data_IF_462130062523
#
_entry.id   IF_462130062523
#
_cell.length_a   1.000
_cell.length_b   1.000
_cell.length_c   1.000
_cell.angle_alpha   90.00
_cell.angle_beta   90.00
_cell.angle_gamma   90.00
#
_symmetry.space_group_name_H-M   'P 1'
#
loop_
_entity.id
_entity.type
_entity.pdbx_description
1 polymer ?
#
# COMPACT_ATOMS: atom_id res chain seq x y z
N UNK A 1 -43.45 -51.62 -29.88
CA UNK A 1 -42.18 -50.66 -30.39
C UNK A 1 -41.60 -49.72 -29.09
N UNK A 2 -40.48 -50.45 -28.36
CA UNK A 2 -39.75 -49.85 -27.73
C UNK A 2 -38.29 -49.01 -27.67
N UNK A 3 -38.66 -47.75 -28.01
CA UNK A 3 -37.90 -46.98 -28.09
C UNK A 3 -36.20 -46.81 -26.78
N UNK A 4 -35.40 -47.38 -26.69
CA UNK A 4 -33.91 -47.40 -26.52
C UNK A 4 -33.85 -45.92 -25.55
N UNK A 5 -33.65 -45.81 -24.85
CA UNK A 5 -32.40 -44.72 -23.73
C UNK A 5 -31.35 -44.63 -23.80
N UNK A 6 -30.98 -43.52 -24.07
CA UNK A 6 -29.40 -42.78 -24.74
C UNK A 6 -29.37 -42.19 -23.46
N UNK A 7 -28.77 -42.60 -22.93
CA UNK A 7 -28.08 -41.95 -21.55
C UNK A 7 -26.38 -41.83 -21.91
N UNK A 8 -26.53 -40.17 -21.82
CA UNK A 8 -25.76 -39.71 -22.35
C UNK A 8 -24.78 -39.45 -21.01
N UNK A 9 -23.63 -40.16 -20.69
CA UNK A 9 -22.36 -40.34 -19.58
C UNK A 9 -21.79 -39.28 -20.00
N UNK A 10 -22.03 -37.72 -19.98
CA UNK A 10 -21.37 -36.84 -19.54
C UNK A 10 -20.51 -36.55 -18.48
N UNK A 11 -19.53 -37.22 -18.34
CA UNK A 11 -18.44 -37.25 -17.58
C UNK A 11 -17.33 -36.13 -18.42
N UNK A 12 -17.81 -34.90 -18.34
CA UNK A 12 -17.69 -33.93 -18.25
C UNK A 12 -16.56 -33.36 -16.60
N UNK A 13 -15.60 -33.56 -16.64
CA UNK A 13 -13.91 -33.19 -16.11
C UNK A 13 -14.73 -31.70 -15.19
N UNK A 14 -15.39 -31.76 -14.05
CA UNK A 14 -15.28 -30.26 -13.54
C UNK A 14 -13.79 -30.91 -12.51
N UNK A 15 -12.65 -30.47 -12.90
CA UNK A 15 -11.56 -29.93 -12.97
C UNK A 15 -11.79 -28.56 -12.33
N UNK A 16 -12.34 -28.64 -10.68
CA UNK A 16 -12.25 -27.41 -10.15
C UNK A 16 -10.80 -27.23 -9.65
N UNK A 17 -10.09 -27.01 -10.80
CA UNK A 17 -8.63 -25.86 -10.71
C UNK A 17 -8.92 -25.05 -9.56
N UNK A 18 -8.42 -25.45 -8.32
CA UNK A 18 -8.13 -24.65 -6.98
C UNK A 18 -7.11 -23.59 -7.48
N UNK A 19 -7.44 -22.47 -8.10
CA UNK A 19 -6.36 -21.46 -8.10
C UNK A 19 -6.20 -21.37 -7.04
N UNK A 20 -4.48 -21.83 -6.28
CA UNK A 20 -4.41 -21.36 -5.27
C UNK A 20 -3.58 -19.86 -5.42
N UNK A 21 -4.75 -19.07 -5.29
CA UNK A 21 -4.08 -17.66 -4.80
C UNK A 21 -3.26 -17.93 -3.84
N UNK A 22 -1.81 -17.49 -4.69
CA UNK A 22 -0.62 -17.11 -4.14
C UNK A 22 -0.80 -16.03 -3.07
N UNK A 23 -0.92 -16.35 -1.69
CA UNK A 23 -0.69 -15.12 -1.04
C UNK A 23 0.39 -13.81 -1.88
N UNK A 24 -0.20 -12.84 -2.28
CA UNK A 24 0.74 -12.21 -3.13
C UNK A 24 1.57 -11.15 -1.92
N UNK A 25 2.72 -10.96 -2.97
CA UNK A 25 3.40 -9.91 -1.91
C UNK A 25 2.98 -8.15 -1.35
N UNK A 26 3.64 -7.56 -0.85
CA UNK A 26 3.05 -6.15 -0.64
C UNK A 26 3.53 -5.63 -1.90
N UNK A 27 2.56 -4.98 -2.92
CA UNK A 27 2.56 -4.33 -3.88
C UNK A 27 2.39 -2.68 -4.07
N UNK A 28 3.45 -2.04 -4.11
CA UNK A 28 2.95 -0.59 -4.21
C UNK A 28 2.94 -0.01 -5.75
N UNK A 29 2.47 0.97 -5.52
CA UNK A 29 1.75 1.70 -6.74
C UNK A 29 1.99 3.15 -6.89
N UNK A 30 2.41 3.88 -7.79
CA UNK A 30 2.98 5.26 -7.74
C UNK A 30 2.57 5.68 -8.86
N UNK A 31 1.75 6.82 -9.33
CA UNK A 31 1.47 7.48 -10.89
C UNK A 31 2.54 8.79 -10.60
N UNK A 32 3.56 8.78 -11.48
CA UNK A 32 4.28 9.76 -11.46
C UNK A 32 3.90 11.01 -12.21
N UNK A 33 3.06 10.29 -13.33
CA UNK A 33 2.09 12.07 -14.15
C UNK A 33 0.79 12.22 -13.34
N UNK A 34 0.44 11.98 -11.95
CA UNK A 34 -0.48 12.60 -10.75
C UNK A 34 0.52 13.65 -9.98
N UNK A 35 0.97 14.47 -9.61
CA UNK A 35 1.39 15.23 -9.23
C UNK A 35 0.53 16.09 -8.16
N UNK A 36 0.22 16.59 -7.28
CA UNK A 36 -0.65 17.38 -6.66
C UNK A 36 0.09 18.20 -5.63
N UNK A 37 0.26 19.28 -5.20
CA UNK A 37 0.65 19.95 -4.86
C UNK A 37 2.33 19.44 -4.29
N UNK A 38 3.08 19.36 -5.17
CA UNK A 38 4.45 18.79 -4.92
C UNK A 38 4.24 17.34 -4.50
N UNK A 39 3.25 16.74 -4.53
CA UNK A 39 2.94 15.07 -3.82
C UNK A 39 2.76 14.08 -4.73
N UNK A 40 3.22 12.89 -4.44
CA UNK A 40 2.73 11.87 -4.84
C UNK A 40 2.02 10.75 -3.91
N UNK A 41 0.87 10.19 -4.35
CA UNK A 41 0.38 9.49 -4.03
C UNK A 41 0.58 7.93 -4.33
N UNK A 42 0.75 7.30 -2.64
CA UNK A 42 1.14 5.75 -2.70
C UNK A 42 -0.09 4.96 -2.60
N UNK A 43 -0.24 3.90 -3.34
CA UNK A 43 -0.72 2.87 -2.92
C UNK A 43 -0.21 1.60 -2.83
N UNK A 44 -0.50 1.17 -1.38
CA UNK A 44 -0.29 -0.08 -1.28
C UNK A 44 -1.19 -1.20 -1.05
N UNK A 45 -0.86 -2.59 -1.95
CA UNK A 45 -2.10 -3.43 -1.58
C UNK A 45 -1.31 -4.50 -0.95
N UNK A 46 -1.82 -4.43 0.13
CA UNK A 46 -1.40 -5.64 1.53
C UNK A 46 -1.87 -6.93 1.64
N UNK A 47 -1.10 -7.96 1.24
CA UNK A 47 -1.81 -9.38 1.45
C UNK A 47 -2.46 -9.44 2.60
N UNK A 48 -3.06 -10.59 3.30
CA UNK A 48 -3.92 -11.11 4.44
C UNK A 48 -3.00 -11.23 5.47
N UNK A 49 -3.22 -10.64 6.15
CA UNK A 49 -2.85 -10.51 7.80
C UNK A 49 -3.32 -11.48 8.54
N UNK A 50 -2.78 -11.89 9.76
CA UNK A 50 -3.30 -12.91 10.47
C UNK A 50 -3.59 -12.00 12.07
N UNK A 51 -2.84 -10.68 12.22
CA UNK A 51 -2.74 -9.75 13.13
C UNK A 51 -4.13 -9.16 13.30
N UNK A 52 -4.53 -9.08 14.64
CA UNK A 52 -5.97 -7.95 14.59
C UNK A 52 -5.29 -6.05 14.64
N UNK A 53 -3.93 -6.28 15.11
CA UNK A 53 -3.17 -5.17 14.62
C UNK A 53 -2.10 -4.83 14.78
N UNK A 54 -1.80 -4.08 13.49
CA UNK A 54 -0.65 -4.23 12.78
C UNK A 54 0.26 -2.56 12.76
N UNK A 55 1.43 -2.51 12.78
CA UNK A 55 1.87 -1.50 12.88
C UNK A 55 2.67 -1.24 11.35
N UNK A 56 3.11 -0.17 10.86
CA UNK A 56 3.08 0.54 9.57
C UNK A 56 4.26 1.37 10.20
N UNK A 57 5.57 1.45 9.36
CA UNK A 57 6.55 1.83 9.88
C UNK A 57 7.16 2.72 8.23
N UNK A 58 7.50 4.00 8.48
CA UNK A 58 8.74 4.25 7.74
C UNK A 58 10.18 4.85 8.33
N UNK A 59 11.02 4.61 7.68
CA UNK A 59 12.33 4.77 7.93
C UNK A 59 12.58 5.68 8.37
N UNK A 60 13.18 6.13 9.65
CA UNK A 60 13.80 7.49 10.75
C UNK A 60 15.61 7.38 9.88
N UNK A 61 15.56 6.60 9.36
CA UNK A 61 17.52 6.85 8.97
C UNK A 61 17.81 6.15 7.28
N UNK A 62 18.33 6.80 6.01
CA UNK A 62 18.79 6.15 6.06
C UNK A 62 20.30 5.55 5.76
N UNK A 63 20.19 3.93 5.80
CA UNK A 63 21.52 3.54 5.89
C UNK A 63 22.77 4.48 5.10
N UNK A 64 23.91 4.75 6.22
CA UNK A 64 24.84 5.41 5.87
C UNK A 64 25.27 7.05 5.97
N UNK A 65 23.55 7.89 6.20
CA UNK A 65 23.21 9.13 6.85
C UNK A 65 23.80 8.82 8.20
N UNK A 66 24.03 9.62 9.21
CA UNK A 66 24.23 10.18 10.49
C UNK A 66 23.37 11.32 11.01
N UNK A 67 22.24 11.39 10.23
CA UNK A 67 21.02 12.24 10.66
C UNK A 67 19.73 11.31 10.81
N UNK A 68 19.08 11.36 11.86
CA UNK A 68 18.01 11.54 12.10
C UNK A 68 16.95 12.33 11.25
N UNK A 69 16.28 11.66 9.75
CA UNK A 69 15.68 12.43 9.32
C UNK A 69 13.93 12.18 9.90
N UNK A 70 13.63 11.37 10.27
CA UNK A 70 12.02 11.13 10.48
C UNK A 70 10.81 10.61 8.94
N UNK A 71 11.21 10.35 8.05
CA UNK A 71 10.15 10.73 7.02
C UNK A 71 9.04 10.30 6.87
N UNK A 72 8.49 9.67 7.96
CA UNK A 72 7.24 9.52 8.19
C UNK A 72 6.16 10.93 8.60
N UNK A 73 7.22 11.94 8.81
CA UNK A 73 6.31 13.68 8.88
C UNK A 73 6.42 13.88 7.38
N UNK A 74 6.84 13.95 6.31
CA UNK A 74 6.53 13.88 4.82
C UNK A 74 4.56 13.23 4.09
N UNK A 75 4.80 12.19 4.94
CA UNK A 75 3.24 11.69 4.85
C UNK A 75 2.16 12.37 5.35
N UNK A 76 1.13 12.92 4.78
CA UNK A 76 0.00 13.28 4.92
C UNK A 76 -1.46 12.08 4.34
N UNK A 77 -2.66 12.26 4.82
CA UNK A 77 -3.97 11.81 4.13
C UNK A 77 -3.74 10.34 4.39
N UNK A 78 -2.77 9.48 5.39
CA UNK A 78 -2.74 7.97 5.75
C UNK A 78 -4.34 7.50 6.27
N UNK A 79 -4.53 6.42 5.30
CA UNK A 79 -5.56 5.21 5.21
C UNK A 79 -5.33 3.71 5.08
N UNK A 80 -6.22 3.46 5.98
CA UNK A 80 -6.33 2.32 5.33
C UNK A 80 -7.66 1.39 5.14
N UNK A 81 -7.61 0.33 4.00
CA UNK A 81 -9.21 0.20 3.66
C UNK A 81 -9.13 -1.60 4.00
N UNK A 82 -10.29 -1.74 3.77
CA UNK A 82 -10.70 -3.22 3.89
C UNK A 82 -10.91 -3.23 2.09
N UNK A 83 -11.43 -4.79 1.73
CA UNK A 83 -11.12 -5.27 0.54
C UNK A 83 -12.80 -4.73 0.21
N UNK A 84 -13.69 -3.73 0.80
CA UNK A 84 -15.00 -3.68 0.41
C UNK A 84 -14.69 -2.06 0.16
N UNK A 85 -13.51 -1.51 0.35
CA UNK A 85 -13.36 0.13 0.57
C UNK A 85 -13.72 1.03 1.93
N UNK A 86 -14.42 0.48 2.55
CA UNK A 86 -14.13 1.00 4.37
C UNK A 86 -12.81 1.19 4.91
N UNK A 87 -12.85 2.14 5.80
CA UNK A 87 -11.98 2.55 6.64
C UNK A 87 -11.60 1.94 7.10
N UNK A 88 -10.40 1.27 8.12
CA UNK A 88 -10.34 1.18 9.28
C UNK A 88 -9.45 2.21 10.13
N UNK A 89 -9.52 1.84 11.48
CA UNK A 89 -9.06 2.78 12.42
C UNK A 89 -7.74 3.12 12.19
N UNK A 90 -6.99 4.20 12.47
CA UNK A 90 -5.70 3.99 12.68
C UNK A 90 -5.28 5.06 13.22
N UNK A 91 -4.42 4.78 13.96
CA UNK A 91 -3.64 5.55 14.94
C UNK A 91 -2.33 6.10 14.63
N UNK A 92 -1.58 7.37 14.98
CA UNK A 92 -0.23 7.99 14.77
C UNK A 92 0.72 8.03 15.72
N UNK A 93 1.18 7.20 16.88
CA UNK A 93 1.56 6.75 17.65
C UNK A 93 2.67 8.29 17.75
N UNK A 94 3.90 8.31 16.49
CA UNK A 94 4.64 8.88 16.55
C UNK A 94 5.10 9.17 14.84
N UNK A 95 5.86 10.26 14.49
CA UNK A 95 6.52 10.29 13.50
C UNK A 95 6.57 9.71 12.22
N UNK A 96 6.83 8.35 12.67
CA UNK A 96 6.95 7.13 11.27
C UNK A 96 6.13 6.09 11.70
N UNK A 97 5.38 6.16 12.22
CA UNK A 97 4.41 4.59 12.85
C UNK A 97 2.76 4.80 12.77
N UNK A 98 2.35 3.84 12.05
CA UNK A 98 0.59 4.05 11.98
C UNK A 98 0.11 2.87 12.55
N UNK A 99 -0.33 2.33 13.69
CA UNK A 99 -1.02 1.63 14.18
C UNK A 99 -2.35 1.00 13.37
N UNK A 100 -2.50 0.20 12.58
CA UNK A 100 -3.95 -0.40 12.68
C UNK A 100 -4.97 -1.14 13.14
N UNK A 101 -5.87 -0.69 13.10
CA UNK A 101 -6.65 -1.49 13.97
C UNK A 101 -7.82 -2.47 13.03
N UNK A 102 -8.01 -3.74 13.55
CA UNK A 102 -9.05 -4.85 12.50
C UNK A 102 -8.33 -5.23 10.85
N UNK A 103 -6.80 -5.35 10.93
CA UNK A 103 -6.19 -4.87 10.62
C UNK A 103 -6.05 -6.50 9.48
N UNK A 104 -7.10 -7.59 10.49
CA UNK A 104 -7.46 -8.63 9.38
C UNK A 104 -8.08 -8.48 8.12
N UNK A 105 -8.77 -7.64 8.21
CA UNK A 105 -9.85 -7.16 7.23
C UNK A 105 -8.77 -6.05 6.22
N UNK A 106 -7.55 -5.82 6.35
CA UNK A 106 -6.92 -4.60 5.62
C UNK A 106 -6.98 -5.53 4.07
N UNK A 107 -6.54 -4.55 3.48
CA UNK A 107 -6.53 -4.60 1.69
C UNK A 107 -5.74 -4.16 1.28
N UNK A 108 -5.57 -2.78 1.74
CA UNK A 108 -5.22 -1.13 1.18
C UNK A 108 -4.65 -0.31 1.68
N UNK A 109 -3.60 0.25 1.66
CA UNK A 109 -3.24 1.53 2.32
C UNK A 109 -3.03 2.84 1.23
N UNK A 110 -3.27 4.21 1.65
CA UNK A 110 -2.91 5.29 0.57
C UNK A 110 -2.48 6.09 1.30
N UNK A 111 -1.64 6.97 1.25
CA UNK A 111 -1.21 8.28 1.36
C UNK A 111 -0.46 9.12 0.50
N UNK A 112 -0.33 10.35 0.79
CA UNK A 112 0.54 11.29 -0.05
C UNK A 112 1.85 11.73 0.48
N UNK A 113 2.87 11.87 -0.26
CA UNK A 113 4.29 11.90 0.03
C UNK A 113 4.60 13.05 -0.98
N UNK A 114 4.80 14.11 0.10
CA UNK A 114 5.51 15.54 0.13
C UNK A 114 7.53 15.40 -0.17
N UNK A 115 7.53 16.20 -0.80
CA UNK A 115 9.04 16.40 -1.20
C UNK A 115 10.02 16.80 -0.08
N UNK A 116 11.29 16.34 -0.17
CA UNK A 116 12.03 17.42 0.63
C UNK A 116 12.98 18.73 0.31
N UNK A 117 12.71 18.95 -0.86
CA UNK A 117 13.78 20.08 -1.57
C UNK A 117 13.35 21.65 -1.07
N UNK A 118 11.82 22.15 -1.41
CA UNK A 118 11.52 22.72 -1.24
C UNK A 118 10.52 23.09 -0.44
N UNK A 119 9.83 22.34 0.25
CA UNK A 119 9.50 21.81 1.72
C UNK A 119 9.31 22.69 2.45
N UNK A 120 7.67 23.39 3.09
CA UNK A 120 7.66 23.85 4.53
C UNK A 120 8.16 23.06 6.20
N UNK A 121 8.47 21.61 5.89
CA UNK A 121 8.35 20.96 7.20
C UNK A 121 9.46 21.21 7.74
N UNK A 122 9.61 21.48 8.98
CA UNK A 122 10.74 21.71 9.63
C UNK A 122 11.24 20.58 9.27
N UNK A 123 12.90 20.92 9.70
CA UNK A 123 14.01 19.99 9.55
C UNK A 123 14.40 19.61 8.06
N UNK A 124 16.03 20.39 7.94
CA UNK A 124 16.83 19.97 6.63
C UNK A 124 16.86 18.63 6.28
N UNK A 125 16.72 18.35 5.64
CA UNK A 125 17.25 17.24 5.11
C UNK A 125 18.51 17.20 3.85
N UNK A 126 19.79 16.57 4.37
CA UNK A 126 20.40 16.54 3.46
C UNK A 126 20.94 16.49 1.78
N UNK A 127 20.57 17.33 0.75
CA UNK A 127 19.93 17.34 -0.32
C UNK A 127 20.08 16.11 -1.10
N UNK A 128 21.45 15.14 -1.00
CA UNK A 128 22.02 13.98 -1.69
C UNK A 128 20.98 12.68 -1.05
N UNK A 129 20.56 12.94 0.00
CA UNK A 129 19.37 11.93 0.92
C UNK A 129 18.23 12.70 0.51
N UNK A 130 17.50 13.83 -0.17
CA UNK A 130 16.13 13.75 -0.49
C UNK A 130 15.91 13.49 -1.62
N UNK A 131 14.73 14.19 -1.70
CA UNK A 131 13.71 14.08 -3.02
C UNK A 131 12.99 15.66 -3.21
N UNK A 132 13.01 15.92 -4.76
CA UNK A 132 12.60 16.31 -5.63
C UNK A 132 11.15 16.43 -6.58
N UNK A 133 10.14 16.34 -6.48
CA UNK A 133 8.72 16.25 -6.97
C UNK A 133 8.08 17.61 -7.35
N UNK A 134 8.37 17.75 -8.81
CA UNK A 134 7.65 18.75 -9.58
C UNK A 134 7.52 18.42 -10.83
N UNK A 135 5.87 18.44 -10.96
CA UNK A 135 5.22 18.74 -11.75
C UNK A 135 5.78 19.14 -13.50
N UNK A 136 5.98 17.86 -14.26
CA UNK A 136 6.69 18.04 -16.14
C UNK A 136 7.95 18.44 -15.80
N UNK A 137 8.84 18.35 -14.71
CA UNK A 137 9.91 18.41 -14.62
C UNK A 137 10.82 17.44 -13.98
N UNK A 138 10.24 17.09 -13.02
CA UNK A 138 11.58 16.23 -11.88
C UNK A 138 10.35 15.15 -11.26
N UNK A 139 10.61 14.00 -11.42
CA UNK A 139 10.18 12.85 -10.34
C UNK A 139 11.10 11.25 -10.37
#
# INVERSE_FOLDING_TARGET
MKKMKITVLICSFWLVSAVLVQAGGYEFYLNLNKVEDDRLQVELKVPPVNNDIIEYQLPKVVPGTYSISNFGRFISDFKAYDAQGNLLAVEHPDDNRWQISNATQLSRITYWVEDTWDTEIKGHIFEPGGTNIEAGKNF
#
